data_IF_381328474980
#
_entry.id   IF_381328474980
#
_cell.length_a   1.000
_cell.length_b   1.000
_cell.length_c   1.000
_cell.angle_alpha   90.00
_cell.angle_beta   90.00
_cell.angle_gamma   90.00
#
_symmetry.space_group_name_H-M   'P 1'
#
loop_
_entity.id
_entity.type
_entity.pdbx_description
1 polymer ?
#
# COMPACT_ATOMS: atom_id res chain seq x y z
N UNK A 1 -3.58 -13.97 -2.13
CA UNK A 1 -3.58 -12.18 -2.36
C UNK A 1 -4.16 -11.78 -3.37
N UNK A 2 -5.23 -11.21 -3.32
CA UNK A 2 -5.32 -10.10 -4.75
C UNK A 2 -5.13 -8.62 -4.85
N UNK A 3 -4.26 -7.82 -5.62
CA UNK A 3 -4.88 -6.71 -5.36
C UNK A 3 -6.15 -6.45 -6.32
N UNK A 4 -6.49 -5.26 -5.91
CA UNK A 4 -7.83 -4.32 -6.36
C UNK A 4 -7.45 -3.26 -6.88
N UNK A 5 -6.38 -2.83 -6.69
CA UNK A 5 -5.44 -1.39 -7.23
C UNK A 5 -5.44 -0.21 -6.14
N UNK A 6 -5.26 0.81 -6.60
CA UNK A 6 -5.15 1.69 -5.53
C UNK A 6 -6.17 3.11 -6.13
N UNK A 7 -6.94 3.77 -5.68
CA UNK A 7 -8.10 4.38 -6.10
C UNK A 7 -7.92 5.78 -5.07
N UNK A 8 -8.25 6.78 -5.83
CA UNK A 8 -7.67 7.35 -7.61
C UNK A 8 -6.28 6.79 -7.50
N UNK A 9 -6.11 6.67 -9.24
CA UNK A 9 -4.62 6.45 -9.65
C UNK A 9 -4.89 7.12 -10.77
N UNK A 10 -3.97 8.39 -11.66
CA UNK A 10 -2.77 8.91 -10.44
C UNK A 10 -3.99 9.78 -9.49
N UNK A 11 -3.05 9.66 -8.18
CA UNK A 11 -3.58 10.20 -6.96
C UNK A 11 -2.99 11.71 -6.25
N UNK A 12 -4.02 12.32 -5.52
CA UNK A 12 -3.33 13.36 -4.81
C UNK A 12 -4.64 14.38 -3.81
N UNK A 13 -4.27 14.24 -2.85
CA UNK A 13 -3.14 13.75 -2.10
C UNK A 13 -2.93 12.24 -1.40
N UNK A 14 -4.31 11.68 -1.59
CA UNK A 14 -4.33 10.32 -0.59
C UNK A 14 -4.52 9.95 -1.71
N UNK A 15 -4.92 8.01 -1.64
CA UNK A 15 -5.36 6.89 -2.40
C UNK A 15 -5.93 5.53 -1.29
N UNK A 16 -6.65 5.21 -1.81
CA UNK A 16 -7.19 3.80 -1.02
C UNK A 16 -6.12 2.82 -1.87
N UNK A 17 -5.58 1.94 -0.80
CA UNK A 17 -4.65 0.62 -1.76
C UNK A 17 -6.18 -0.52 -1.34
N UNK A 18 -6.34 -1.03 -1.88
CA UNK A 18 -7.37 -2.03 -2.09
C UNK A 18 -6.93 -3.66 -2.14
N UNK A 19 -7.37 -4.73 -1.21
CA UNK A 19 -6.77 -6.04 -1.74
C UNK A 19 -7.38 -6.71 -1.14
N UNK A 20 -7.54 -8.26 -1.92
CA UNK A 20 -8.50 -9.10 -1.26
C UNK A 20 -7.85 -10.50 -0.53
N UNK A 21 -7.97 -10.95 0.32
CA UNK A 21 -7.48 -12.27 1.30
C UNK A 21 -8.32 -13.70 1.22
N UNK A 22 -7.84 -14.64 0.74
CA UNK A 22 -8.72 -15.48 0.49
C UNK A 22 -8.54 -16.17 1.73
N UNK A 23 -7.84 -16.19 2.58
CA UNK A 23 -8.32 -16.45 3.96
C UNK A 23 -7.68 -15.24 5.42
N UNK A 24 -7.90 -15.76 6.27
CA UNK A 24 -7.60 -14.79 7.86
C UNK A 24 -5.98 -15.04 8.01
N UNK A 25 -5.72 -13.96 8.24
CA UNK A 25 -4.01 -13.59 8.60
C UNK A 25 -4.03 -12.76 9.61
N UNK A 26 -2.84 -13.14 10.43
CA UNK A 26 -2.37 -12.29 12.18
C UNK A 26 -1.95 -10.92 12.16
N UNK A 27 -1.31 -10.85 10.66
CA UNK A 27 -0.39 -9.79 10.33
C UNK A 27 -0.78 -9.67 8.53
N UNK A 28 -0.92 -8.18 8.32
CA UNK A 28 -0.68 -8.21 7.04
C UNK A 28 0.13 -6.32 6.89
N UNK A 29 1.03 -6.38 6.23
CA UNK A 29 1.90 -5.82 6.16
C UNK A 29 1.94 -4.53 4.75
N UNK A 30 2.03 -3.55 4.13
CA UNK A 30 1.43 -2.56 3.57
C UNK A 30 3.26 -2.15 3.55
N UNK A 31 3.45 -1.65 2.30
CA UNK A 31 4.88 -1.38 2.22
C UNK A 31 5.37 -0.50 1.00
N UNK A 32 5.33 1.11 0.89
CA UNK A 32 5.62 1.65 0.15
C UNK A 32 7.38 2.35 -0.61
N UNK A 33 7.52 2.56 -1.61
CA UNK A 33 8.71 2.19 -2.12
C UNK A 33 8.52 3.39 -3.15
N UNK A 34 10.42 4.58 -2.94
CA UNK A 34 9.98 5.01 -4.33
C UNK A 34 10.80 4.05 -5.41
N UNK A 35 11.66 4.66 -6.97
CA UNK A 35 12.03 3.73 -8.00
C UNK A 35 13.23 3.54 -7.36
N UNK A 36 13.99 4.39 -6.50
CA UNK A 36 15.65 3.49 -6.28
C UNK A 36 15.47 2.61 -5.09
N UNK A 37 13.88 2.01 -5.06
CA UNK A 37 13.36 1.09 -4.09
C UNK A 37 14.06 1.27 -2.39
N UNK A 38 13.93 2.39 -2.08
CA UNK A 38 13.77 3.18 -0.72
C UNK A 38 12.31 2.36 -0.28
N UNK A 39 12.35 2.38 1.16
CA UNK A 39 10.81 2.35 2.03
C UNK A 39 10.72 3.52 2.20
N UNK A 40 9.33 4.34 1.67
CA UNK A 40 8.91 5.80 2.25
C UNK A 40 7.90 5.53 3.33
N UNK A 41 7.07 4.55 3.38
CA UNK A 41 6.31 4.45 4.58
C UNK A 41 5.54 3.14 4.35
N UNK A 42 5.31 2.62 5.68
CA UNK A 42 5.31 0.78 5.98
C UNK A 42 4.04 1.33 6.66
N UNK A 43 3.35 0.06 7.05
CA UNK A 43 2.33 0.01 8.22
C UNK A 43 1.87 -1.36 7.86
N UNK A 44 1.27 -2.07 9.03
CA UNK A 44 0.74 -3.50 9.58
C UNK A 44 -0.67 -2.84 10.06
N UNK A 45 -1.53 -4.62 9.55
CA UNK A 45 -2.73 -4.14 10.38
C UNK A 45 -2.63 -5.60 10.80
N UNK A 46 -3.29 -6.05 12.13
CA UNK A 46 -3.54 -7.15 12.64
C UNK A 46 -5.09 -7.56 12.74
N UNK A 47 -5.26 -9.06 13.09
CA UNK A 47 -6.17 -9.83 12.75
C UNK A 47 -7.22 -9.42 11.93
N UNK A 48 -6.76 -9.58 9.99
CA UNK A 48 -7.22 -9.33 9.28
C UNK A 48 -7.90 -10.91 8.48
N UNK A 49 -9.37 -10.77 8.53
CA UNK A 49 -10.09 -11.34 8.43
C UNK A 49 -10.14 -12.17 6.63
N UNK A 50 -10.58 -12.84 5.99
CA UNK A 50 -11.08 -13.06 4.45
C UNK A 50 -11.67 -11.84 4.05
N UNK A 51 -11.46 -11.76 2.71
CA UNK A 51 -12.62 -10.50 2.27
C UNK A 51 -11.73 -9.98 1.91
N UNK A 52 -12.25 -8.59 1.22
CA UNK A 52 -12.00 -7.33 0.97
C UNK A 52 -11.12 -6.38 1.79
N UNK A 53 -10.23 -5.42 1.65
CA UNK A 53 -9.96 -4.34 2.82
C UNK A 53 -9.30 -3.43 1.87
N UNK A 54 -9.07 -2.10 2.41
CA UNK A 54 -8.48 -0.87 1.88
C UNK A 54 -7.58 -0.30 3.20
N UNK A 55 -6.51 -0.35 2.56
CA UNK A 55 -5.20 0.57 3.51
C UNK A 55 -5.28 2.12 2.89
N UNK A 56 -5.67 3.05 3.45
CA UNK A 56 -5.00 4.52 2.86
C UNK A 56 -3.86 4.90 3.14
N UNK A 57 -3.26 5.54 2.29
CA UNK A 57 -1.81 6.23 2.30
C UNK A 57 -2.18 7.97 1.93
N UNK A 58 -1.63 8.53 2.15
CA UNK A 58 -2.13 9.90 2.42
C UNK A 58 -0.26 10.64 1.22
N UNK A 59 0.25 9.53 0.83
CA UNK A 59 1.40 10.34 0.36
C UNK A 59 2.66 11.21 1.45
N UNK A 60 2.70 10.51 2.00
CA UNK A 60 3.69 10.77 3.21
C UNK A 60 4.48 9.71 3.69
N UNK A 61 5.62 9.79 4.39
CA UNK A 61 6.87 9.29 4.79
C UNK A 61 6.01 8.87 6.16
N UNK A 62 7.63 8.23 6.75
CA UNK A 62 6.99 7.86 8.28
C UNK A 62 7.26 9.03 8.99
N UNK A 63 7.95 10.14 8.33
CA UNK A 63 7.60 11.59 9.84
C UNK A 63 6.77 12.12 9.36
N UNK A 64 5.86 11.78 8.55
CA UNK A 64 4.62 12.46 8.14
C UNK A 64 4.64 13.69 7.11
N UNK A 65 5.85 13.34 6.62
CA UNK A 65 6.59 14.34 5.49
C UNK A 65 5.96 14.02 4.34
N UNK A 66 5.41 15.28 3.17
CA UNK A 66 4.67 14.74 1.92
C UNK A 66 6.31 14.09 1.16
N UNK A 67 5.89 13.57 0.14
CA UNK A 67 6.71 13.13 -0.54
C UNK A 67 6.63 13.39 -1.89
N UNK A 68 7.88 13.48 -3.03
CA UNK A 68 7.79 14.35 -4.24
C UNK A 68 6.35 13.46 -5.20
N UNK A 69 5.92 14.49 -6.02
CA UNK A 69 5.48 13.78 -7.65
C UNK A 69 6.10 12.39 -7.90
N UNK A 70 5.56 11.06 -8.23
CA UNK A 70 5.78 10.23 -8.97
C UNK A 70 5.47 8.92 -9.01
N UNK A 71 6.23 8.44 -9.52
CA UNK A 71 5.77 6.53 -9.94
C UNK A 71 6.19 6.14 -8.19
N UNK A 72 5.53 4.90 -7.52
CA UNK A 72 5.61 4.65 -6.36
C UNK A 72 5.16 3.15 -6.35
N UNK A 73 5.92 2.05 -5.99
CA UNK A 73 5.53 0.76 -5.79
C UNK A 73 4.76 0.67 -4.51
N UNK A 74 4.11 -0.26 -4.70
CA UNK A 74 3.26 -0.84 -3.04
C UNK A 74 3.14 -2.29 -2.89
N UNK A 75 3.50 -2.82 -1.73
CA UNK A 75 4.09 -4.15 -1.05
C UNK A 75 2.71 -4.63 -0.34
N UNK A 76 1.53 -5.52 -0.63
CA UNK A 76 1.18 -6.17 0.32
C UNK A 76 1.53 -6.78 0.74
N UNK A 77 1.99 -7.82 2.05
CA UNK A 77 2.67 -8.95 2.49
C UNK A 77 1.62 -9.42 3.79
N UNK A 78 1.77 -11.27 3.45
CA UNK A 78 1.96 -11.73 5.04
C UNK A 78 2.89 -12.70 5.37
N UNK A 79 2.76 -13.66 6.19
CA UNK A 79 3.95 -14.86 6.47
C UNK A 79 4.50 -15.10 4.94
N UNK A 80 3.90 -15.83 3.96
CA UNK A 80 3.54 -16.24 3.37
C UNK A 80 3.45 -15.91 1.69
N UNK A 81 3.30 -14.67 1.73
CA UNK A 81 2.72 -14.40 0.35
C UNK A 81 2.92 -12.66 0.43
N UNK A 82 3.54 -12.17 -0.86
CA UNK A 82 3.65 -10.67 -0.96
C UNK A 82 2.92 -10.33 -2.64
N UNK A 83 2.47 -9.05 -2.66
CA UNK A 83 1.94 -8.60 -3.82
C UNK A 83 2.23 -7.22 -4.14
N UNK A 84 2.75 -6.81 -5.54
CA UNK A 84 3.56 -5.45 -5.64
C UNK A 84 2.24 -4.74 -6.62
N UNK A 85 2.28 -3.51 -6.35
CA UNK A 85 1.38 -2.98 -8.15
C UNK A 85 2.39 -1.61 -7.69
N UNK A 86 1.74 -0.71 -8.55
CA UNK A 86 2.50 0.92 -9.00
C UNK A 86 1.25 1.69 -8.85
N UNK A 87 1.67 2.85 -8.74
CA UNK A 87 0.90 3.96 -8.25
C UNK A 87 1.85 5.20 -8.65
N UNK A 88 0.71 6.61 -8.91
CA UNK A 88 1.40 7.31 -8.82
C UNK A 88 0.82 8.65 -8.86
N UNK A 89 1.60 9.78 -7.92
CA UNK A 89 0.90 10.35 -6.87
C UNK A 89 1.20 11.94 -7.95
N UNK A 90 0.11 12.81 -8.24
CA UNK A 90 0.52 13.82 -8.60
C UNK A 90 0.31 15.00 -7.29
N UNK A 91 0.95 16.16 -7.44
CA UNK A 91 0.56 17.25 -6.88
C UNK A 91 0.41 18.47 -7.36
#
# INVERSE_FOLDING_TARGET
ISLLGNYPNPFNPSTEIAFELGKSYGLVNLKVFNLMGQTVFETSIKNVQAGNHKITWEGSDMSGAVVPSGLYLYQISTDTRSVIGKMTLLK
#
